data_IF_365848964681
#
_entry.id   IF_365848964681
#
_cell.length_a   1.000
_cell.length_b   1.000
_cell.length_c   1.000
_cell.angle_alpha   90.00
_cell.angle_beta   90.00
_cell.angle_gamma   90.00
#
_symmetry.space_group_name_H-M   'P 1'
#
loop_
_entity.id
_entity.type
_entity.pdbx_description
1 polymer ?
#
# COMPACT_ATOMS: atom_id res chain seq x y z
N UNK A 1 -14.80 17.03 22.12
CA UNK A 1 -14.66 17.86 21.30
C UNK A 1 -16.47 19.12 21.41
N UNK A 2 -17.28 18.46 20.63
CA UNK A 2 -18.60 19.04 20.84
C UNK A 2 -19.30 18.70 22.08
N UNK A 3 -18.75 17.43 22.92
CA UNK A 3 -19.31 17.21 24.21
C UNK A 3 -18.44 17.88 25.41
N UNK A 4 -16.77 18.26 24.90
CA UNK A 4 -16.20 19.14 25.79
C UNK A 4 -16.00 20.77 25.44
N UNK A 5 -17.30 21.07 24.58
CA UNK A 5 -17.69 22.51 24.59
C UNK A 5 -16.64 23.41 23.47
N UNK A 6 -15.46 22.73 22.76
CA UNK A 6 -14.87 22.98 21.70
C UNK A 6 -15.48 23.45 20.38
N UNK A 7 -16.15 22.90 20.18
CA UNK A 7 -17.08 23.18 18.90
C UNK A 7 -18.79 22.83 18.79
N UNK A 8 -19.53 23.52 18.00
CA UNK A 8 -20.46 23.61 18.43
C UNK A 8 -21.38 22.06 17.63
N UNK A 9 -22.23 21.90 17.78
CA UNK A 9 -23.13 20.53 17.52
C UNK A 9 -23.16 20.84 15.63
N UNK A 10 -23.70 21.97 15.38
CA UNK A 10 -23.53 22.38 14.05
C UNK A 10 -22.08 22.09 13.49
N UNK A 11 -21.43 22.63 13.72
CA UNK A 11 -19.93 22.29 13.27
C UNK A 11 -18.99 20.71 13.15
N UNK A 12 -19.56 20.17 14.31
CA UNK A 12 -19.12 18.78 14.41
C UNK A 12 -20.08 18.00 13.10
N UNK A 13 -21.53 18.44 13.33
CA UNK A 13 -22.11 17.78 12.01
C UNK A 13 -21.82 17.59 10.54
N UNK A 14 -20.87 19.21 10.29
CA UNK A 14 -20.70 19.58 9.24
C UNK A 14 -19.69 18.73 9.08
N UNK A 15 -18.43 18.80 9.74
CA UNK A 15 -17.47 18.15 9.69
C UNK A 15 -17.31 16.32 9.73
N UNK A 16 -18.30 15.80 10.06
CA UNK A 16 -18.58 14.50 9.96
C UNK A 16 -18.93 14.41 8.36
N UNK A 17 -19.38 15.11 7.96
CA UNK A 17 -20.12 14.71 5.87
C UNK A 17 -18.59 15.30 5.39
N UNK A 18 -17.52 16.04 5.57
CA UNK A 18 -16.36 15.95 4.91
C UNK A 18 -15.62 14.88 4.82
N UNK A 19 -15.76 14.22 3.50
CA UNK A 19 -14.28 13.30 2.83
C UNK A 19 -13.24 13.87 3.45
N UNK A 20 -12.87 12.82 3.99
CA UNK A 20 -11.41 12.35 4.62
C UNK A 20 -9.97 12.72 3.48
N UNK A 21 -9.16 13.62 3.19
CA UNK A 21 -8.53 13.77 2.10
C UNK A 21 -6.97 13.21 2.71
N UNK A 22 -6.30 12.52 2.58
CA UNK A 22 -5.24 12.00 2.94
C UNK A 22 -4.41 12.98 2.28
N UNK A 23 -3.60 13.42 3.21
CA UNK A 23 -2.13 14.51 2.20
C UNK A 23 -1.23 13.03 2.13
N UNK A 24 -0.40 12.92 0.66
CA UNK A 24 0.61 12.18 0.62
C UNK A 24 1.53 12.44 1.13
N UNK A 25 2.33 11.77 1.54
CA UNK A 25 4.08 12.26 1.62
C UNK A 25 4.74 12.43 0.85
N UNK A 26 5.18 12.72 0.88
CA UNK A 26 6.30 13.29 -0.20
C UNK A 26 7.34 11.73 -0.53
N UNK A 27 7.43 11.61 -1.94
CA UNK A 27 8.37 10.14 -1.81
C UNK A 27 9.60 9.82 -1.39
N UNK A 28 10.40 11.39 -0.86
CA UNK A 28 11.55 11.98 -0.34
C UNK A 28 11.51 11.81 0.78
N UNK A 29 10.54 11.47 1.99
CA UNK A 29 10.44 11.11 3.37
C UNK A 29 10.14 9.83 3.58
N UNK A 30 9.92 9.00 2.44
CA UNK A 30 9.53 7.26 2.63
C UNK A 30 9.86 6.41 1.83
N UNK A 31 11.55 6.00 3.32
CA UNK A 31 12.07 4.77 2.29
C UNK A 31 11.52 3.75 1.72
N UNK A 32 11.46 3.64 0.15
CA UNK A 32 10.93 2.84 -0.45
C UNK A 32 11.45 1.14 0.07
N UNK A 33 10.87 0.45 1.11
CA UNK A 33 11.45 -0.74 1.64
C UNK A 33 10.42 -1.23 2.44
N UNK A 34 9.10 -1.48 2.12
CA UNK A 34 8.12 -1.51 2.81
C UNK A 34 7.90 -2.72 3.62
N UNK A 35 8.29 -3.71 3.08
CA UNK A 35 8.63 -4.90 3.49
C UNK A 35 9.71 -5.32 4.45
N UNK A 36 10.76 -4.97 4.08
CA UNK A 36 11.71 -4.77 5.26
C UNK A 36 11.43 -3.40 6.67
N UNK A 37 10.30 -2.58 6.83
CA UNK A 37 9.73 -2.16 7.72
C UNK A 37 9.17 -2.40 8.66
N UNK A 38 8.00 -3.22 7.46
CA UNK A 38 7.15 -3.96 8.36
C UNK A 38 7.49 -5.03 9.51
N UNK A 39 8.87 -6.02 8.43
CA UNK A 39 9.62 -6.74 9.32
C UNK A 39 10.49 -6.31 10.79
N UNK A 40 11.24 -5.24 10.58
CA UNK A 40 11.64 -4.40 11.96
C UNK A 40 10.05 -4.00 12.27
N UNK A 41 9.27 -3.43 12.23
CA UNK A 41 7.69 -3.51 12.71
C UNK A 41 7.91 -4.50 13.74
N UNK A 42 7.41 -5.92 12.97
CA UNK A 42 7.13 -7.07 13.77
C UNK A 42 8.38 -7.64 14.87
N UNK A 43 9.69 -7.38 14.42
CA UNK A 43 10.50 -7.62 15.30
C UNK A 43 10.66 -6.67 16.92
N UNK A 44 10.14 -5.44 16.73
CA UNK A 44 10.07 -4.20 17.67
C UNK A 44 9.03 -4.45 18.84
N UNK A 45 8.20 -5.32 17.89
CA UNK A 45 6.44 -5.60 18.70
C UNK A 45 6.91 -6.85 19.71
N UNK A 46 7.50 -7.48 18.91
CA UNK A 46 8.13 -8.66 19.46
C UNK A 46 9.37 -8.42 21.04
N UNK A 47 9.61 -7.52 20.69
CA UNK A 47 10.67 -7.16 21.50
C UNK A 47 10.05 -6.30 23.03
N UNK A 48 9.40 -5.15 22.72
CA UNK A 48 8.97 -4.36 23.67
C UNK A 48 7.39 -4.17 23.59
N UNK A 49 6.67 -5.28 22.69
CA UNK A 49 5.04 -5.11 22.79
C UNK A 49 4.14 -4.24 22.17
N UNK A 50 3.04 -4.21 21.95
CA UNK A 50 2.90 -3.06 21.11
C UNK A 50 2.41 -1.80 21.81
N UNK A 51 1.96 -1.62 23.01
CA UNK A 51 2.29 -0.04 23.75
C UNK A 51 3.62 0.09 23.50
N UNK A 52 4.56 -0.39 23.77
CA UNK A 52 6.32 0.21 23.85
C UNK A 52 6.67 0.36 22.45
N UNK A 53 6.02 -0.34 21.36
CA UNK A 53 5.80 0.02 19.91
C UNK A 53 5.27 1.38 19.88
N UNK A 54 4.13 1.52 20.28
CA UNK A 54 3.69 2.92 19.85
C UNK A 54 3.81 3.76 20.50
N UNK A 55 4.28 3.63 22.05
CA UNK A 55 3.60 4.89 22.84
C UNK A 55 5.32 5.03 23.33
N UNK A 56 6.08 4.33 22.83
CA UNK A 56 7.50 4.35 23.31
C UNK A 56 8.06 6.13 22.52
N UNK A 57 8.09 6.38 21.95
CA UNK A 57 8.96 7.40 20.88
C UNK A 57 10.09 7.04 20.19
N UNK A 58 10.35 5.82 20.09
CA UNK A 58 11.49 5.50 19.26
C UNK A 58 12.11 5.59 18.28
N UNK A 59 13.34 6.04 17.94
CA UNK A 59 13.61 6.41 17.16
C UNK A 59 14.93 5.30 16.37
N UNK A 60 14.58 4.66 15.28
CA UNK A 60 15.12 3.17 14.84
C UNK A 60 15.97 3.33 13.66
N UNK A 61 17.45 2.97 13.90
CA UNK A 61 18.26 2.90 13.10
C UNK A 61 18.37 1.51 12.29
N UNK A 62 18.36 1.09 11.02
CA UNK A 62 18.95 -0.31 10.71
C UNK A 62 19.47 -0.22 9.51
N UNK A 63 19.72 -1.43 9.14
CA UNK A 63 20.62 -1.84 8.14
C UNK A 63 20.22 -1.50 6.66
N UNK A 64 19.10 -1.14 6.44
CA UNK A 64 18.34 -1.01 5.24
C UNK A 64 18.84 0.04 4.57
N UNK A 65 19.71 -0.46 2.88
CA UNK A 65 19.86 0.19 2.44
C UNK A 65 19.03 0.63 1.07
N UNK A 66 18.13 1.95 0.80
CA UNK A 66 17.09 2.48 -0.33
C UNK A 66 17.37 1.50 -1.51
N UNK A 67 18.63 2.23 -1.80
CA UNK A 67 19.13 1.69 -3.27
C UNK A 67 18.79 0.03 -3.54
N UNK A 68 19.64 -0.42 -2.22
CA UNK A 68 19.98 -1.78 -3.22
C UNK A 68 18.65 -2.73 -2.85
N UNK A 69 17.60 -2.08 -1.86
CA UNK A 69 15.92 -2.96 -1.62
C UNK A 69 15.68 -2.85 -2.83
N UNK A 70 15.07 -1.39 -3.57
CA UNK A 70 14.62 -1.26 -4.64
C UNK A 70 15.06 -2.27 -5.91
N UNK A 71 16.40 -2.10 -6.22
CA UNK A 71 16.82 -3.56 -7.03
C UNK A 71 16.44 -4.63 -6.72
N UNK A 72 16.67 -5.18 -5.44
CA UNK A 72 16.27 -6.45 -4.91
C UNK A 72 14.53 -6.36 -5.33
N UNK A 73 14.03 -5.71 -4.86
CA UNK A 73 12.46 -5.72 -5.27
C UNK A 73 12.35 -6.16 -6.74
N UNK A 74 13.04 -5.32 -7.31
CA UNK A 74 12.76 -5.39 -8.80
C UNK A 74 13.16 -6.83 -9.24
N UNK A 75 14.45 -7.19 -8.72
CA UNK A 75 14.83 -8.48 -9.73
C UNK A 75 14.37 -9.47 -8.92
N UNK A 76 13.51 -9.32 -7.55
CA UNK A 76 12.57 -10.58 -7.42
C UNK A 76 11.18 -10.31 -8.19
N UNK A 77 10.73 -9.19 -8.58
CA UNK A 77 9.32 -9.45 -9.66
C UNK A 77 9.18 -9.97 -10.53
N UNK A 78 10.74 -9.54 -11.55
CA UNK A 78 11.35 -10.06 -12.93
C UNK A 78 11.63 -11.41 -12.84
N UNK A 79 12.36 -11.73 -11.67
CA UNK A 79 12.56 -13.41 -11.56
C UNK A 79 11.03 -14.53 -11.68
N UNK A 80 10.12 -13.37 -10.94
CA UNK A 80 8.64 -14.23 -10.65
C UNK A 80 8.20 -14.08 -11.75
N UNK A 81 8.28 -12.99 -12.47
CA UNK A 81 7.38 -13.06 -13.94
C UNK A 81 7.96 -13.54 -14.74
N UNK A 82 9.29 -14.01 -15.09
CA UNK A 82 10.17 -14.64 -15.97
C UNK A 82 9.92 -15.96 -15.64
N UNK A 83 9.97 -17.24 -14.64
CA UNK A 83 9.26 -18.08 -14.43
C UNK A 83 7.84 -18.59 -14.52
N UNK A 84 6.76 -17.30 -14.40
CA UNK A 84 5.97 -17.62 -14.66
C UNK A 84 5.75 -17.45 -16.23
N UNK A 85 6.17 -16.85 -16.71
CA UNK A 85 5.88 -16.77 -18.03
C UNK A 85 6.84 -17.82 -19.15
N UNK A 86 7.76 -18.73 -18.97
CA UNK A 86 8.43 -19.66 -19.12
C UNK A 86 7.45 -21.01 -18.88
N UNK A 87 6.53 -21.01 -18.08
CA UNK A 87 5.76 -22.04 -17.69
C UNK A 87 4.40 -21.94 -18.84
N UNK A 88 3.96 -21.31 -19.80
CA UNK A 88 3.69 -21.22 -20.89
C UNK A 88 2.15 -20.43 -20.75
N UNK A 89 1.47 -20.07 -21.82
CA UNK A 89 0.12 -19.40 -22.19
C UNK A 89 -0.78 -20.55 -20.96
N UNK A 90 -1.36 -19.33 -20.17
CA UNK A 90 -2.37 -19.92 -18.82
C UNK A 90 -4.40 -20.32 -19.57
N UNK A 91 -4.16 -19.42 -20.73
CA UNK A 91 -5.29 -19.10 -21.25
C UNK A 91 -5.93 -17.52 -21.03
N UNK A 92 -6.64 -17.21 -21.99
CA UNK A 92 -7.10 -15.72 -21.71
C UNK A 92 -7.90 -15.42 -20.49
N UNK A 93 -7.42 -14.31 -19.36
CA UNK A 93 -8.02 -13.78 -18.29
C UNK A 93 -9.30 -13.98 -18.20
N UNK A 94 -10.16 -12.89 -19.49
CA UNK A 94 -11.40 -12.52 -19.60
C UNK A 94 -11.92 -13.03 -21.59
N UNK A 95 -13.04 -12.38 -21.22
CA UNK A 95 -13.24 -12.42 -23.12
C UNK A 95 -14.21 -11.42 -22.77
N UNK A 96 -14.36 -10.40 -23.58
CA UNK A 96 -14.51 -9.29 -23.77
C UNK A 96 -15.30 -9.06 -25.55
N UNK A 97 -16.65 -8.92 -25.84
CA UNK A 97 -17.29 -8.22 -26.63
C UNK A 97 -17.19 -7.05 -27.20
N UNK A 98 -16.04 -6.41 -28.01
CA UNK A 98 -15.99 -5.80 -29.00
C UNK A 98 -17.21 -4.47 -29.07
N UNK A 99 -17.92 -5.15 -29.16
CA UNK A 99 -19.38 -4.15 -29.68
C UNK A 99 -20.30 -3.98 -28.19
N UNK A 100 -19.65 -4.51 -27.13
CA UNK A 100 -20.69 -4.07 -25.97
C UNK A 100 -20.31 -2.63 -26.02
N UNK A 101 -21.57 -1.76 -25.46
CA UNK A 101 -20.87 -0.47 -24.96
C UNK A 101 -19.93 0.09 -23.73
N UNK A 102 -19.59 -0.95 -22.78
CA UNK A 102 -19.31 -1.25 -21.76
C UNK A 102 -17.82 -2.05 -21.62
N UNK A 103 -17.41 -2.26 -22.74
CA UNK A 103 -16.17 -3.24 -22.81
C UNK A 103 -14.82 -2.41 -22.32
N UNK A 104 -14.77 -1.50 -22.40
CA UNK A 104 -13.60 -0.61 -21.58
C UNK A 104 -13.66 -0.59 -19.81
N UNK A 105 -14.59 -0.18 -19.27
CA UNK A 105 -15.40 -0.48 -18.04
C UNK A 105 -14.91 -1.65 -17.70
N UNK A 106 -15.22 -2.56 -18.02
CA UNK A 106 -14.98 -4.30 -18.05
C UNK A 106 -13.66 -4.35 -17.94
N UNK A 107 -13.07 -3.74 -19.33
CA UNK A 107 -11.31 -4.19 -19.15
C UNK A 107 -10.70 -3.67 -17.66
N UNK A 108 -11.11 -2.25 -17.49
CA UNK A 108 -9.93 -1.77 -16.14
C UNK A 108 -10.49 -2.29 -14.87
N UNK A 109 -11.54 -3.04 -14.95
CA UNK A 109 -12.67 -3.77 -13.45
C UNK A 109 -11.72 -5.54 -13.74
N UNK A 110 -11.18 -5.70 -14.75
CA UNK A 110 -10.63 -6.66 -14.78
C UNK A 110 -9.06 -6.95 -13.74
N UNK A 111 -9.18 -8.11 -12.90
CA UNK A 111 -7.51 -8.15 -11.76
C UNK A 111 -7.52 -9.32 -12.88
N UNK A 112 -5.77 -9.07 -13.75
CA UNK A 112 -4.87 -10.18 -14.50
C UNK A 112 -4.05 -10.94 -13.68
N UNK A 113 -4.71 -10.51 -12.31
CA UNK A 113 -3.89 -11.08 -10.94
C UNK A 113 -2.29 -10.90 -10.37
N UNK A 114 -1.90 -9.86 -11.43
CA UNK A 114 -0.68 -8.88 -11.17
C UNK A 114 -0.54 -7.71 -11.09
N UNK A 115 -0.06 -6.84 -10.51
CA UNK A 115 -0.39 -5.81 -10.55
C UNK A 115 0.57 -5.20 -11.66
N UNK A 116 0.16 -4.46 -12.50
CA UNK A 116 0.82 -4.04 -13.52
C UNK A 116 1.38 -2.64 -12.82
N UNK A 117 2.70 -2.68 -12.61
CA UNK A 117 3.04 -1.38 -11.73
C UNK A 117 3.52 0.20 -13.08
#
# INVERSE_FOLDING_TARGET
MAEDGYVTQAEAQAALREPVTLRRRSAEETAVADFFTEEVRRQLVARFGEEGFYEGGLSVRTTVQPRLQQLADRALRDGLAAYDRKRGWRGPVTKLDPGAADWRERLAGTDPGFELG
#
